data_IF_530786614065
#
_entry.id   IF_530786614065
#
_cell.length_a   1.000
_cell.length_b   1.000
_cell.length_c   1.000
_cell.angle_alpha   90.00
_cell.angle_beta   90.00
_cell.angle_gamma   90.00
#
_symmetry.space_group_name_H-M   'P 1'
#
loop_
_entity.id
_entity.type
_entity.pdbx_description
1 polymer ?
#
# COMPACT_ATOMS: atom_id res chain seq x y z
N UNK A 1 -6.27 26.53 42.94
CA UNK A 1 -5.45 26.88 41.77
C UNK A 1 -3.99 26.09 42.55
N UNK A 2 -3.95 25.20 41.35
CA UNK A 2 -2.91 23.99 41.10
C UNK A 2 -2.11 24.75 40.92
N UNK A 3 -0.57 24.46 41.34
CA UNK A 3 0.45 25.00 41.33
C UNK A 3 1.80 23.82 40.78
N UNK A 4 2.08 23.63 39.38
CA UNK A 4 2.72 22.83 39.27
C UNK A 4 4.14 22.87 39.22
N UNK A 5 4.62 22.35 39.97
CA UNK A 5 6.66 22.18 39.69
C UNK A 5 7.10 21.54 39.05
N UNK A 6 8.13 22.41 38.96
CA UNK A 6 9.22 21.95 37.92
C UNK A 6 9.93 22.05 36.78
N UNK A 7 10.93 22.33 36.63
CA UNK A 7 11.89 22.34 35.09
C UNK A 7 12.34 21.20 34.86
N UNK A 8 12.60 20.68 33.79
CA UNK A 8 13.52 20.10 32.80
C UNK A 8 13.74 19.98 31.60
N UNK A 9 14.61 20.88 30.58
CA UNK A 9 14.77 20.72 29.36
C UNK A 9 16.20 19.37 29.47
N UNK A 10 16.37 18.74 28.79
CA UNK A 10 17.63 18.25 28.20
C UNK A 10 17.93 16.75 28.33
N UNK A 11 17.81 15.88 27.04
CA UNK A 11 18.47 15.11 26.72
C UNK A 11 17.69 13.65 27.69
N UNK A 12 17.26 12.51 25.99
CA UNK A 12 17.26 11.09 26.02
C UNK A 12 18.35 10.90 25.60
N UNK A 13 18.88 9.80 26.36
CA UNK A 13 19.90 9.09 25.81
C UNK A 13 20.01 8.21 24.37
N UNK A 14 20.59 8.74 23.68
CA UNK A 14 21.02 7.98 22.28
C UNK A 14 21.76 6.56 22.77
N UNK A 15 20.96 5.32 22.99
CA UNK A 15 21.11 4.16 23.40
C UNK A 15 21.89 3.54 22.37
N UNK A 16 23.17 4.01 21.97
CA UNK A 16 23.79 3.03 20.64
C UNK A 16 24.03 2.02 20.85
N UNK A 17 23.12 0.93 20.44
CA UNK A 17 23.25 -0.49 20.36
C UNK A 17 24.20 -0.75 18.30
N UNK A 18 25.25 -0.89 19.33
CA UNK A 18 26.50 -1.17 17.83
C UNK A 18 26.92 -2.62 17.89
N UNK A 19 25.94 -3.33 16.86
CA UNK A 19 26.45 -4.71 17.05
C UNK A 19 27.88 -4.46 16.01
N UNK A 20 29.01 -5.01 17.19
CA UNK A 20 29.95 -4.88 16.36
C UNK A 20 29.99 -6.47 15.91
N UNK A 21 30.01 -5.99 14.44
CA UNK A 21 29.76 -7.00 13.06
C UNK A 21 31.26 -6.85 12.82
N UNK A 22 32.69 -7.54 13.15
CA UNK A 22 34.13 -7.62 12.60
C UNK A 22 33.84 -7.36 10.72
N UNK A 23 34.01 -6.21 10.45
CA UNK A 23 34.08 -5.89 8.91
C UNK A 23 35.73 -6.75 8.90
N UNK A 24 35.65 -8.54 8.50
CA UNK A 24 36.97 -8.47 8.17
C UNK A 24 37.00 -7.77 6.47
N UNK A 25 38.09 -7.10 6.46
CA UNK A 25 38.57 -6.88 4.86
C UNK A 25 38.60 -7.72 4.59
N UNK A 26 38.57 -8.31 2.95
CA UNK A 26 38.89 -9.54 2.44
C UNK A 26 39.46 -8.43 1.51
N UNK A 27 41.29 -8.51 1.80
CA UNK A 27 41.91 -8.43 0.94
C UNK A 27 42.14 -9.31 -0.10
N UNK A 28 41.82 -8.76 -1.49
CA UNK A 28 41.57 -9.37 -2.73
C UNK A 28 42.93 -9.81 -3.02
N UNK A 29 43.18 -11.41 -2.79
CA UNK A 29 44.12 -12.42 -3.01
C UNK A 29 44.08 -12.56 -4.06
N UNK A 30 45.09 -12.80 -5.64
CA UNK A 30 45.08 -13.15 -6.24
C UNK A 30 44.13 -13.89 -7.52
N UNK A 31 44.08 -12.83 -8.67
CA UNK A 31 44.02 -13.42 -9.95
C UNK A 31 45.30 -14.04 -10.60
N UNK A 32 44.29 -15.55 -11.07
CA UNK A 32 44.98 -16.74 -12.17
C UNK A 32 45.47 -17.49 -11.79
N UNK A 33 45.06 -17.92 -11.46
CA UNK A 33 45.85 -19.83 -11.79
C UNK A 33 45.33 -20.83 -13.01
N UNK A 34 45.79 -21.19 -14.29
CA UNK A 34 45.53 -21.55 -15.40
C UNK A 34 45.47 -23.37 -14.87
N UNK A 35 43.73 -23.60 -14.85
CA UNK A 35 44.16 -25.41 -15.66
C UNK A 35 41.89 -25.28 -15.79
N UNK A 36 42.40 -25.55 -17.04
CA UNK A 36 40.58 -25.94 -17.45
C UNK A 36 40.77 -27.22 -17.03
N UNK A 37 39.75 -27.62 -16.16
CA UNK A 37 39.12 -29.30 -16.05
C UNK A 37 38.10 -29.08 -16.49
N UNK A 38 37.60 -29.61 -17.84
CA UNK A 38 36.20 -30.13 -18.01
C UNK A 38 35.43 -31.34 -17.09
N UNK A 39 34.52 -31.07 -16.68
CA UNK A 39 33.71 -32.05 -16.42
C UNK A 39 32.21 -31.77 -15.67
N UNK A 40 31.13 -31.37 -16.56
CA UNK A 40 29.79 -31.92 -16.07
C UNK A 40 29.41 -31.47 -14.95
N UNK A 41 28.81 -30.41 -14.71
CA UNK A 41 27.81 -29.93 -14.06
C UNK A 41 27.48 -28.36 -14.43
N UNK A 42 26.36 -28.21 -15.28
CA UNK A 42 25.59 -27.00 -15.92
C UNK A 42 25.22 -26.63 -14.82
N UNK A 43 26.27 -25.20 -14.01
CA UNK A 43 25.83 -23.63 -13.54
C UNK A 43 25.86 -23.12 -14.05
N UNK A 44 24.52 -23.21 -14.92
CA UNK A 44 23.56 -22.02 -15.12
C UNK A 44 24.36 -20.68 -13.62
N UNK A 45 25.18 -19.85 -13.93
CA UNK A 45 25.69 -18.94 -13.31
C UNK A 45 23.92 -18.38 -13.33
N UNK A 46 22.86 -18.40 -12.60
CA UNK A 46 21.72 -17.63 -12.19
C UNK A 46 22.61 -16.26 -11.49
N UNK A 47 23.12 -15.29 -12.29
CA UNK A 47 23.27 -13.98 -11.55
C UNK A 47 21.98 -13.50 -11.76
N UNK A 48 20.97 -13.88 -10.51
CA UNK A 48 19.98 -13.05 -10.21
C UNK A 48 20.26 -12.45 -8.87
N UNK A 49 21.33 -11.51 -9.22
CA UNK A 49 21.71 -10.07 -8.55
C UNK A 49 20.67 -9.20 -8.85
N UNK A 50 19.88 -9.62 -9.18
CA UNK A 50 18.56 -9.01 -8.71
C UNK A 50 18.14 -9.34 -7.20
N UNK A 51 18.58 -8.72 -6.25
CA UNK A 51 17.44 -9.28 -4.61
C UNK A 51 16.03 -8.92 -4.90
N UNK A 52 15.37 -9.68 -5.34
CA UNK A 52 14.18 -10.11 -5.47
C UNK A 52 13.47 -9.23 -3.79
N UNK A 53 13.83 -7.78 -3.77
CA UNK A 53 13.35 -7.01 -2.95
C UNK A 53 12.58 -5.97 -4.16
N UNK A 54 11.49 -6.62 -4.74
CA UNK A 54 10.61 -6.08 -5.43
C UNK A 54 9.46 -5.77 -4.33
N UNK A 55 9.49 -5.09 -3.37
CA UNK A 55 8.60 -4.07 -2.69
C UNK A 55 7.43 -3.90 -3.33
N UNK A 56 6.68 -5.06 -4.14
CA UNK A 56 5.14 -4.92 -4.83
C UNK A 56 4.39 -4.93 -4.24
N UNK A 57 4.46 -3.58 -3.28
CA UNK A 57 3.53 -2.78 -3.02
C UNK A 57 2.25 -2.85 -3.60
N UNK A 58 1.26 -3.88 -3.71
CA UNK A 58 0.49 -3.70 -4.64
C UNK A 58 -0.31 -2.83 -4.73
N UNK A 59 -0.66 -1.82 -5.28
CA UNK A 59 -1.12 -0.64 -5.29
C UNK A 59 -2.75 -1.18 -5.95
N UNK A 60 -3.85 -1.29 -4.97
CA UNK A 60 -4.94 -2.11 -5.17
C UNK A 60 -5.58 -1.05 -6.30
N UNK A 61 -5.24 0.30 -5.99
CA UNK A 61 -6.00 1.21 -6.57
C UNK A 61 -5.77 1.64 -7.96
N UNK A 62 -4.26 0.95 -8.60
CA UNK A 62 -3.84 1.04 -9.94
C UNK A 62 -4.84 0.18 -10.56
N UNK A 63 -5.81 -0.57 -10.60
CA UNK A 63 -6.99 -1.21 -11.16
C UNK A 63 -7.80 -0.58 -11.42
N UNK A 64 -8.06 0.66 -10.70
CA UNK A 64 -9.50 1.90 -10.58
C UNK A 64 -10.48 1.05 -10.41
N UNK A 65 -10.86 0.12 -8.98
CA UNK A 65 -11.80 -0.58 -8.66
C UNK A 65 -13.10 -0.04 -8.42
N UNK A 66 -13.06 1.36 -8.29
CA UNK A 66 -14.39 1.94 -7.96
C UNK A 66 -14.71 2.47 -9.01
N UNK A 67 -16.28 2.32 -9.50
CA UNK A 67 -17.35 2.91 -11.17
C UNK A 67 -17.54 3.87 -10.49
N UNK A 68 -18.57 4.18 -11.32
CA UNK A 68 -19.22 5.76 -11.20
C UNK A 68 -18.30 7.18 -10.67
N UNK A 69 -17.71 7.26 -11.06
CA UNK A 69 -16.63 8.31 -10.30
C UNK A 69 -16.15 8.21 -8.70
N UNK A 70 -16.19 6.78 -8.19
CA UNK A 70 -15.95 6.73 -7.06
C UNK A 70 -14.11 6.98 -6.51
N UNK A 71 -13.72 7.31 -5.46
CA UNK A 71 -12.60 7.44 -4.83
C UNK A 71 -11.96 6.45 -3.95
N UNK A 72 -11.00 5.48 -4.78
CA UNK A 72 -9.89 4.85 -4.43
C UNK A 72 -9.25 5.41 -3.25
N UNK A 73 -9.12 4.57 -2.29
CA UNK A 73 -7.98 4.80 -0.80
C UNK A 73 -7.62 3.43 -0.67
N UNK A 74 -6.45 3.06 -0.57
CA UNK A 74 -5.86 2.04 0.26
C UNK A 74 -6.37 2.03 1.49
N UNK A 75 -6.29 0.63 2.24
CA UNK A 75 -6.72 0.24 3.80
C UNK A 75 -5.13 0.24 4.16
N UNK A 76 -4.72 0.52 5.27
CA UNK A 76 -3.79 0.46 6.42
C UNK A 76 -2.69 -0.91 5.95
N UNK A 77 -3.36 -1.63 5.39
CA UNK A 77 -2.83 -3.29 5.48
C UNK A 77 -1.82 -3.43 3.76
N UNK A 78 -2.29 -2.53 3.18
CA UNK A 78 -1.64 -2.48 1.85
C UNK A 78 -2.29 -3.70 0.87
N UNK A 79 -3.27 -4.67 1.60
CA UNK A 79 -4.02 -5.64 1.15
C UNK A 79 -5.80 -5.47 0.88
N UNK A 80 -6.12 -4.31 1.50
CA UNK A 80 -7.16 -4.05 1.04
C UNK A 80 -7.53 -2.24 0.54
N UNK A 81 -9.02 -2.22 -0.21
CA UNK A 81 -9.52 -0.51 -0.37
C UNK A 81 -10.72 -0.68 0.20
N UNK A 82 -10.65 0.73 0.12
CA UNK A 82 -12.35 1.61 -0.26
C UNK A 82 -12.42 1.85 -1.02
N UNK A 83 -13.88 2.08 -1.68
CA UNK A 83 -14.35 3.18 -2.41
C UNK A 83 -15.20 4.48 -1.14
N UNK A 84 -14.84 5.51 -1.77
CA UNK A 84 -15.66 6.63 -1.65
C UNK A 84 -16.59 6.93 -2.63
N UNK A 85 -18.14 6.34 -2.53
CA UNK A 85 -19.05 6.45 -3.42
C UNK A 85 -19.87 7.93 -3.89
N UNK A 86 -19.34 8.44 -5.00
CA UNK A 86 -20.62 10.13 -5.50
C UNK A 86 -21.92 9.38 -4.55
N UNK A 87 -22.53 10.44 -4.17
CA UNK A 87 -24.21 10.91 -4.25
C UNK A 87 -24.43 10.09 -5.23
N UNK A 88 -25.96 9.45 -5.15
CA UNK A 88 -26.77 8.20 -6.03
C UNK A 88 -25.84 6.59 -6.46
N UNK A 89 -24.81 6.37 -5.21
CA UNK A 89 -24.21 5.02 -5.67
C UNK A 89 -23.78 5.01 -4.71
N UNK A 90 -23.69 3.54 -4.58
CA UNK A 90 -23.15 2.90 -3.16
C UNK A 90 -22.39 0.81 -3.90
N UNK A 91 -22.95 0.49 -2.47
CA UNK A 91 -21.99 -1.11 -2.34
C UNK A 91 -20.17 -0.89 -2.60
N UNK A 92 -19.82 -1.79 -2.80
CA UNK A 92 -17.80 -1.80 -2.45
C UNK A 92 -17.33 -1.24 -3.36
N UNK A 93 -17.65 -1.42 -4.44
CA UNK A 93 -17.22 -0.84 -5.78
C UNK A 93 -17.77 0.60 -6.34
N UNK A 94 -18.99 0.99 -5.46
CA UNK A 94 -19.85 2.50 -6.21
C UNK A 94 -20.25 2.03 -7.86
N UNK A 95 -20.73 0.59 -8.00
CA UNK A 95 -21.07 -0.15 -8.95
C UNK A 95 -22.71 0.26 -9.15
N UNK A 96 -23.55 -0.11 -7.69
CA UNK A 96 -24.69 0.24 -7.54
C UNK A 96 -25.29 1.60 -7.58
N UNK A 97 -26.85 1.39 -8.07
CA UNK A 97 -27.48 2.79 -8.17
C UNK A 97 -28.04 3.05 -6.65
N UNK A 98 -28.28 4.07 -5.98
CA UNK A 98 -29.03 4.07 -4.64
C UNK A 98 -30.69 4.11 -5.48
N UNK A 99 -31.57 3.61 -4.68
CA UNK A 99 -33.36 3.93 -5.42
C UNK A 99 -33.27 5.12 -4.46
N UNK A 100 -33.20 6.12 -4.33
CA UNK A 100 -33.76 7.15 -4.43
C UNK A 100 -35.57 7.24 -3.97
N UNK A 101 -36.11 6.39 -4.76
CA UNK A 101 -37.78 6.83 -4.68
C UNK A 101 -37.94 6.05 -3.66
N UNK A 102 -37.29 4.81 -3.29
CA UNK A 102 -37.96 4.21 -2.00
C UNK A 102 -38.11 5.05 -0.44
N UNK A 103 -37.47 6.22 -0.34
CA UNK A 103 -37.81 7.07 1.08
C UNK A 103 -38.81 8.49 0.12
N UNK A 104 -39.73 7.96 -0.70
CA UNK A 104 -40.58 8.67 -1.46
C UNK A 104 -39.99 10.43 -1.51
N UNK A 105 -39.25 10.74 -1.64
CA UNK A 105 -38.76 12.17 -1.66
C UNK A 105 -39.41 12.82 -2.43
N UNK A 106 -40.52 12.63 -3.58
CA UNK A 106 -41.27 14.19 -3.88
C UNK A 106 -42.26 14.28 -3.14
N UNK A 107 -42.65 15.92 -3.06
CA UNK A 107 -43.85 16.21 -2.56
C UNK A 107 -44.90 16.36 -3.32
N UNK A 108 -46.15 17.05 -2.46
CA UNK A 108 -47.54 17.57 -3.09
C UNK A 108 -48.02 16.56 -3.87
N UNK A 109 -47.48 14.92 -3.43
CA UNK A 109 -48.80 14.16 -4.61
C UNK A 109 -47.16 13.74 -6.06
N UNK A 110 -46.49 14.40 -6.04
CA UNK A 110 -44.88 13.79 -7.12
C UNK A 110 -44.76 12.46 -7.16
N UNK A 111 -44.74 11.81 -8.22
CA UNK A 111 -44.49 10.66 -8.79
C UNK A 111 -42.71 10.91 -8.94
N UNK A 112 -42.11 10.07 -8.04
CA UNK A 112 -40.99 9.66 -8.05
C UNK A 112 -40.04 8.67 -8.88
N UNK A 113 -39.20 9.29 -10.08
CA UNK A 113 -38.88 8.02 -10.69
C UNK A 113 -37.45 7.90 -10.99
N UNK A 114 -36.98 6.40 -10.57
CA UNK A 114 -35.04 5.96 -9.94
C UNK A 114 -34.48 6.71 -11.71
N UNK A 115 -33.46 7.05 -11.39
CA UNK A 115 -32.52 7.01 -12.68
C UNK A 115 -30.94 7.06 -12.39
N UNK A 116 -30.10 6.95 -13.29
CA UNK A 116 -28.59 6.70 -12.82
C UNK A 116 -27.46 7.58 -12.20
N UNK A 117 -27.27 7.52 -10.89
CA UNK A 117 -27.13 8.41 -9.81
C UNK A 117 -27.80 9.45 -9.40
N UNK A 118 -29.36 8.76 -9.44
CA UNK A 118 -30.76 10.65 -9.27
C UNK A 118 -31.87 10.12 -9.44
N UNK A 119 -32.75 11.02 -9.24
CA UNK A 119 -34.05 11.08 -9.29
C UNK A 119 -34.90 12.25 -9.61
N UNK A 120 -36.15 12.32 -10.74
CA UNK A 120 -36.93 12.85 -10.80
C UNK A 120 -38.49 12.66 -10.47
#
# INVERSE_FOLDING_TARGET
MFEIEELAGGQQPAVSYSPRYAHQHSTFATIRTWTVALNELFIVALDTSQPRKHCETKNICATSPCRNGGTCTSVSDGTSYKCICPSGFKGITCADDVEECNNNPCKHGGTCLNTHGSYQ
#
